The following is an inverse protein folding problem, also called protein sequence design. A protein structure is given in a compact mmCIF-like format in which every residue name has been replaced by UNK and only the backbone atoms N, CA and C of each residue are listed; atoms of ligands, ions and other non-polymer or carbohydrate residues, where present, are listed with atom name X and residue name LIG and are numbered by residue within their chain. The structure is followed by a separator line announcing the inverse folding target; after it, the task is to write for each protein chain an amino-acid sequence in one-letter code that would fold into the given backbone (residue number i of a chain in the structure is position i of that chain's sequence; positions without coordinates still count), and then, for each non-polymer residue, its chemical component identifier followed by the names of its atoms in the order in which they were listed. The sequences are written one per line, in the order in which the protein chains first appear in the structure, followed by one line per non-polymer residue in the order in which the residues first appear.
data_IF_132116344873
#
_entry.id   IF_132116344873
#
_cell.length_a   1.000
_cell.length_b   1.000
_cell.length_c   1.000
_cell.angle_alpha   90.00
_cell.angle_beta   90.00
_cell.angle_gamma   90.00
#
_symmetry.space_group_name_H-M   'P 1'
#
loop_
_entity.id
_entity.type
_entity.pdbx_description
1 polymer ?
#
# COMPACT_ATOMS: atom_id res chain seq x y z
N UNK A 1 7.05 12.09 -3.23
CA UNK A 1 8.00 12.33 -2.10
C UNK A 1 7.28 13.97 -1.78
N UNK A 2 7.00 13.70 -0.31
CA UNK A 2 5.96 14.59 0.23
C UNK A 2 6.89 15.16 1.35
N UNK A 3 7.86 14.93 1.58
CA UNK A 3 8.86 15.52 2.51
C UNK A 3 9.26 16.52 2.75
N UNK A 4 9.03 17.26 3.42
CA UNK A 4 10.07 18.66 3.31
C UNK A 4 12.01 18.76 3.20
N UNK A 5 12.23 20.08 2.68
CA UNK A 5 13.69 19.93 2.89
C UNK A 5 14.15 19.82 4.47
N UNK A 6 13.12 20.52 5.35
CA UNK A 6 13.41 20.78 6.76
C UNK A 6 13.35 19.16 7.51
N UNK A 7 12.23 18.14 7.04
CA UNK A 7 11.84 17.03 7.58
C UNK A 7 13.18 16.08 6.88
N UNK A 8 13.52 16.51 6.24
CA UNK A 8 14.49 15.54 5.30
C UNK A 8 15.77 15.85 6.29
N UNK A 9 16.09 16.82 6.38
CA UNK A 9 17.04 17.14 7.35
C UNK A 9 16.87 16.79 8.77
N UNK A 10 15.70 16.64 9.39
CA UNK A 10 15.71 16.21 11.30
C UNK A 10 15.81 14.61 10.56
N UNK A 11 15.69 13.82 9.79
CA UNK A 11 15.44 12.68 9.61
C UNK A 11 16.98 12.00 9.68
N UNK A 12 17.61 13.09 8.84
CA UNK A 12 18.91 12.87 8.67
C UNK A 12 19.79 12.97 9.29
N UNK A 13 19.50 14.03 10.65
CA UNK A 13 20.19 14.19 11.99
C UNK A 13 20.23 13.41 13.23
N UNK A 14 18.92 13.01 13.05
CA UNK A 14 17.97 12.62 14.36
C UNK A 14 17.35 11.67 14.27
N UNK A 15 17.59 10.55 13.27
CA UNK A 15 17.35 9.21 13.01
C UNK A 15 16.06 9.11 12.77
N UNK A 16 15.14 10.21 13.14
CA UNK A 16 13.58 10.26 12.30
C UNK A 16 12.59 11.21 12.41
N UNK A 17 11.25 11.55 11.64
CA UNK A 17 10.82 12.48 11.59
C UNK A 17 9.15 12.28 11.91
N UNK A 18 8.07 13.19 12.99
CA UNK A 18 6.86 12.68 13.17
C UNK A 18 6.10 13.97 11.70
N UNK A 19 5.42 13.64 10.88
CA UNK A 19 4.66 14.27 10.00
C UNK A 19 2.70 14.24 10.49
N UNK A 20 2.72 15.44 9.77
CA UNK A 20 1.00 15.14 10.59
C UNK A 20 0.46 14.23 9.94
N UNK A 21 -0.29 13.44 10.60
CA UNK A 21 -1.25 12.01 10.01
C UNK A 21 -2.54 12.38 10.23
N UNK A 22 -3.80 12.29 8.83
CA UNK A 22 -4.93 12.67 9.10
C UNK A 22 -5.68 11.33 10.03
N UNK A 23 -4.43 10.20 10.53
CA UNK A 23 -5.22 9.22 10.93
C UNK A 23 -4.77 8.86 12.62
N UNK A 24 -3.84 10.21 13.18
CA UNK A 24 -2.89 9.57 14.42
C UNK A 24 -2.71 11.08 14.73
N UNK A 25 -3.03 11.81 15.82
CA UNK A 25 -2.65 13.20 16.60
C UNK A 25 -1.82 13.22 17.18
N UNK A 26 -0.43 11.85 17.12
CA UNK A 26 0.77 12.28 17.57
C UNK A 26 1.63 12.64 16.16
N UNK A 27 0.78 12.34 14.97
CA UNK A 27 1.71 12.45 13.59
C UNK A 27 2.45 10.93 13.59
N UNK A 28 2.78 10.96 12.08
CA UNK A 28 3.45 9.51 11.60
C UNK A 28 4.63 9.71 11.90
N UNK A 29 4.98 8.82 12.66
CA UNK A 29 6.69 8.40 12.87
C UNK A 29 7.55 8.01 11.89
N UNK A 30 8.26 8.73 10.86
CA UNK A 30 9.14 8.10 10.00
C UNK A 30 10.29 7.79 10.62
N UNK A 31 10.61 6.78 10.33
CA UNK A 31 12.33 6.34 11.24
C UNK A 31 13.37 6.27 9.29
N UNK A 32 14.69 6.61 9.62
CA UNK A 32 15.88 6.26 8.38
C UNK A 32 15.47 5.03 8.36
N UNK A 33 15.73 4.06 9.55
CA UNK A 33 15.57 2.30 9.10
C UNK A 33 14.44 2.31 8.53
N UNK A 34 13.31 2.57 8.35
CA UNK A 34 11.77 2.51 7.74
C UNK A 34 12.50 2.85 6.01
N UNK A 35 12.89 3.84 5.89
CA UNK A 35 13.44 4.11 4.93
C UNK A 35 14.46 3.31 3.58
N UNK A 36 15.75 3.53 4.87
CA UNK A 36 16.60 2.24 4.49
C UNK A 36 16.59 0.99 3.92
N UNK A 37 15.31 0.61 4.97
CA UNK A 37 14.81 -0.89 4.37
C UNK A 37 14.23 -1.06 3.02
N UNK A 38 13.45 0.22 3.06
CA UNK A 38 12.23 0.13 1.85
C UNK A 38 13.51 0.36 0.72
N UNK A 39 14.55 1.27 1.02
CA UNK A 39 15.34 1.10 -0.15
C UNK A 39 16.02 -0.21 -0.74
N UNK A 40 16.14 -1.09 0.38
CA UNK A 40 16.71 -2.55 0.12
C UNK A 40 15.52 -3.24 -0.44
N UNK A 41 14.26 -3.35 -0.91
CA UNK A 41 13.28 -3.78 -1.14
C UNK A 41 12.67 -3.70 -2.08
N UNK A 42 12.91 -2.32 -2.83
CA UNK A 42 12.48 -1.55 -4.22
C UNK A 42 12.34 -2.96 -5.54
N UNK A 43 11.23 -3.94 -5.59
CA UNK A 43 10.97 -4.35 -6.76
C UNK A 43 11.07 -3.58 -8.14
N UNK A 44 11.43 -2.41 -8.19
CA UNK A 44 11.76 -1.78 -9.69
C UNK A 44 10.73 -2.25 -10.80
N UNK A 45 11.38 -2.24 -11.54
CA UNK A 45 10.78 -3.25 -13.11
C UNK A 45 10.78 -4.41 -13.64
N UNK A 46 11.13 -4.87 -12.47
CA UNK A 46 10.34 -6.50 -12.17
C UNK A 46 9.75 -6.93 -12.32
N UNK A 47 9.51 -8.01 -13.16
CA UNK A 47 8.01 -9.09 -12.74
C UNK A 47 8.50 -9.33 -11.32
N UNK A 48 6.97 -9.80 -10.67
CA UNK A 48 7.02 -10.43 -9.60
C UNK A 48 6.37 -12.01 -9.52
N UNK A 49 6.76 -12.64 -8.56
CA UNK A 49 6.44 -13.84 -9.12
C UNK A 49 5.80 -14.57 -7.33
N UNK A 50 4.73 -14.85 -7.39
CA UNK A 50 4.44 -15.32 -5.81
C UNK A 50 4.20 -16.67 -5.86
N UNK A 51 3.57 -16.97 -6.66
CA UNK A 51 3.54 -18.40 -6.88
C UNK A 51 2.20 -19.11 -6.09
N UNK A 52 1.44 -17.91 -5.79
CA UNK A 52 -0.08 -17.98 -5.17
C UNK A 52 -0.95 -17.35 -5.41
N UNK A 53 -2.10 -17.38 -5.75
CA UNK A 53 -3.25 -16.61 -5.81
C UNK A 53 -2.82 -15.17 -5.15
N UNK A 54 -3.50 -14.08 -5.88
CA UNK A 54 -3.69 -12.40 -5.29
C UNK A 54 -4.65 -12.10 -5.78
N UNK A 55 -5.27 -11.23 -4.51
CA UNK A 55 -6.39 -10.57 -4.82
C UNK A 55 -5.78 -9.10 -3.89
N UNK A 56 -6.09 -8.23 -5.19
CA UNK A 56 -5.76 -6.61 -4.35
C UNK A 56 -6.96 -6.08 -4.16
N UNK A 57 -7.55 -5.23 -3.13
CA UNK A 57 -8.55 -4.42 -3.21
C UNK A 57 -7.85 -3.20 -3.04
N UNK A 58 -8.36 -2.06 -4.02
CA UNK A 58 -8.11 -0.56 -3.74
C UNK A 58 -9.23 0.31 -4.18
N UNK A 59 -9.47 1.54 -3.18
CA UNK A 59 -10.18 2.39 -2.77
C UNK A 59 -9.74 3.41 -4.66
N UNK A 60 -10.50 3.86 -4.62
CA UNK A 60 -10.21 5.17 -6.03
C UNK A 60 -10.47 6.61 -5.65
N UNK A 61 -10.84 6.43 -4.35
CA UNK A 61 -10.87 8.01 -3.86
C UNK A 61 -9.95 7.86 -3.00
N UNK A 62 -8.72 6.80 -2.76
CA UNK A 62 -7.52 6.86 -1.97
C UNK A 62 -6.57 7.66 -2.61
N UNK A 63 -6.26 9.20 -1.38
CA UNK A 63 -5.68 10.29 -1.83
C UNK A 63 -4.17 10.01 -1.59
N UNK A 64 -3.64 8.90 -0.73
CA UNK A 64 -2.37 8.70 -0.27
C UNK A 64 -1.47 7.49 -1.52
N UNK A 65 -2.55 6.43 -1.69
CA UNK A 65 -2.23 5.73 -2.85
C UNK A 65 -2.82 5.58 -3.92
N UNK A 66 -2.89 6.52 -5.10
CA UNK A 66 -3.24 6.49 -6.02
C UNK A 66 -3.96 5.15 -6.79
N UNK A 67 -4.68 4.96 -7.21
CA UNK A 67 -5.21 3.54 -7.61
C UNK A 67 -4.77 2.81 -8.93
N UNK A 68 -4.15 3.98 -9.49
CA UNK A 68 -3.29 3.22 -10.53
C UNK A 68 -1.63 2.66 -10.47
N UNK A 69 -1.71 2.60 -8.80
CA UNK A 69 -0.43 2.08 -8.70
C UNK A 69 -1.32 0.41 -8.65
N UNK A 70 -2.28 0.34 -8.40
CA UNK A 70 -2.83 -1.30 -8.23
C UNK A 70 -2.59 -1.48 -9.74
N UNK A 71 -2.94 -1.12 -10.93
CA UNK A 71 -3.37 -1.23 -12.05
C UNK A 71 -1.74 -1.43 -12.50
N UNK A 72 -0.89 -0.83 -11.92
CA UNK A 72 0.68 -1.04 -12.03
C UNK A 72 1.10 -2.39 -11.53
N UNK A 73 0.48 -2.42 -10.51
CA UNK A 73 1.38 -3.83 -9.75
C UNK A 73 0.79 -5.52 -10.77
N UNK A 74 -0.86 -5.09 -10.62
CA UNK A 74 -1.25 -6.28 -11.59
C UNK A 74 -0.30 -6.41 -13.15
N UNK A 75 0.35 -5.06 -13.64
CA UNK A 75 0.58 -6.09 -15.21
C UNK A 75 2.14 -6.39 -14.19
N UNK A 76 2.35 -6.33 -13.48
CA UNK A 76 4.25 -7.12 -12.65
C UNK A 76 4.30 -8.01 -12.11
N UNK A 77 2.54 -8.63 -11.47
CA UNK A 77 2.11 -10.27 -11.14
C UNK A 77 2.27 -10.63 -12.32
N UNK A 78 3.55 -11.80 -12.48
CA UNK A 78 3.40 -12.20 -13.97
C UNK A 78 2.78 -14.24 -13.33
N UNK A 79 2.02 -14.90 -14.50
CA UNK A 79 1.98 -16.07 -14.52
C UNK A 79 0.87 -16.25 -12.90
N UNK A 80 0.70 -15.77 -12.25
CA UNK A 80 -0.10 -15.66 -11.32
C UNK A 80 -1.68 -15.54 -11.37
N UNK A 81 -2.85 -16.53 -10.70
CA UNK A 81 -4.23 -15.94 -10.70
C UNK A 81 -4.34 -14.30 -9.92
N UNK A 82 -4.65 -13.21 -10.28
CA UNK A 82 -4.63 -12.07 -10.22
C UNK A 82 -5.80 -11.10 -10.54
N UNK A 83 -6.55 -10.80 -9.06
CA UNK A 83 -8.03 -10.20 -8.92
C UNK A 83 -7.72 -9.05 -8.43
N UNK A 84 -7.96 -8.13 -9.57
CA UNK A 84 -8.76 -7.00 -8.53
C UNK A 84 -9.91 -6.05 -8.78
N UNK A 85 -9.80 -5.59 -7.31
CA UNK A 85 -10.97 -5.04 -6.89
C UNK A 85 -10.72 -3.67 -6.85
N UNK A 86 -11.91 -3.04 -7.49
CA UNK A 86 -11.23 -1.50 -7.74
C UNK A 86 -12.61 -0.83 -6.81
N UNK A 87 -12.92 -0.18 -5.61
CA UNK A 87 -13.99 0.62 -5.40
C UNK A 87 -13.76 1.62 -5.08
N UNK A 88 -14.99 2.19 -6.15
CA UNK A 88 -15.41 3.30 -6.71
C UNK A 88 -15.29 4.86 -5.70
N UNK A 89 -15.67 4.26 -4.31
CA UNK A 89 -15.95 5.31 -3.75
C UNK A 89 -15.33 5.06 -2.35
N UNK A 90 -13.70 3.90 -2.57
CA UNK A 90 -13.21 3.26 -1.10
C UNK A 90 -12.30 4.88 -1.03
N UNK A 91 -12.00 4.42 0.26
CA UNK A 91 -10.58 5.73 0.38
C UNK A 91 -8.96 4.76 0.87
N UNK A 92 -8.87 5.37 1.39
CA UNK A 92 -7.29 4.81 1.54
C UNK A 92 -8.03 3.59 3.10
N UNK A 93 -8.74 3.66 3.72
CA UNK A 93 -9.29 2.93 4.94
C UNK A 93 -9.50 1.87 4.53
N UNK A 94 -10.53 1.37 3.51
CA UNK A 94 -11.22 0.33 2.88
C UNK A 94 -11.81 0.12 4.48
N UNK A 95 -12.26 0.81 5.27
CA UNK A 95 -13.23 0.32 6.36
C UNK A 95 -14.34 0.11 6.91
N UNK A 96 -15.39 0.52 5.64
CA UNK A 96 -16.63 0.38 5.96
C UNK A 96 -17.21 -0.48 5.92
N UNK A 97 -18.34 -1.26 6.39
CA UNK A 97 -19.18 -2.08 6.86
C UNK A 97 -18.37 -3.23 5.56
N UNK A 98 -19.53 -2.13 4.44
CA UNK A 98 -19.53 -3.35 3.09
C UNK A 98 -17.84 -3.56 2.32
N UNK A 99 -17.11 -2.54 3.06
CA UNK A 99 -15.18 -2.57 2.54
C UNK A 99 -14.83 -4.05 3.35
N UNK A 100 -15.15 -4.41 3.92
CA UNK A 100 -14.75 -5.39 4.96
C UNK A 100 -15.60 -6.67 4.79
N UNK A 101 -16.78 -6.43 4.39
CA UNK A 101 -17.44 -7.55 3.67
C UNK A 101 -16.38 -7.96 2.35
N UNK A 102 -15.54 -7.05 1.52
CA UNK A 102 -15.40 -7.26 0.77
C UNK A 102 -14.24 -8.28 0.94
N UNK A 103 -13.04 -7.57 2.00
CA UNK A 103 -12.55 -8.29 2.27
C UNK A 103 -12.17 -9.32 2.58
N UNK A 104 -13.48 -9.53 3.68
CA UNK A 104 -13.70 -11.18 4.33
C UNK A 104 -14.23 -11.96 2.54
N UNK A 105 -14.86 -11.69 1.87
CA UNK A 105 -14.90 -12.47 0.87
C UNK A 105 -13.48 -12.94 -0.08
N UNK A 106 -13.04 -11.53 -0.46
CA UNK A 106 -11.42 -12.00 -1.03
C UNK A 106 -10.61 -13.12 -0.30
N UNK A 107 -10.46 -12.87 0.89
CA UNK A 107 -9.94 -13.97 1.57
C UNK A 107 -10.39 -14.93 1.59
N UNK A 108 -11.53 -15.46 1.83
CA UNK A 108 -12.88 -16.97 1.37
C UNK A 108 -11.90 -17.23 -0.20
N UNK A 109 -12.01 -16.41 -0.83
CA UNK A 109 -11.78 -16.57 -2.37
C UNK A 109 -10.52 -16.79 -2.80
N UNK A 110 -9.30 -16.48 -1.78
CA UNK A 110 -8.10 -16.87 -2.38
C UNK A 110 -8.02 -18.22 -1.45
N UNK A 111 -8.34 -18.59 -0.54
CA UNK A 111 -8.11 -19.57 0.50
C UNK A 111 -8.98 -20.83 -0.43
N UNK A 112 -10.26 -20.49 -0.85
CA UNK A 112 -10.94 -21.51 -1.38
C UNK A 112 -10.52 -21.97 -2.83
N UNK A 113 -9.12 -21.97 -3.32
CA UNK A 113 -8.19 -22.31 -4.83
C UNK A 113 -7.65 -23.49 -4.15
N UNK A 114 -8.08 -24.35 -4.67
CA UNK A 114 -7.37 -26.04 -4.46
C UNK A 114 -5.74 -26.02 -5.60
#
# INVERSE_FOLDING_TARGET
DTMTRKEKATLKAEGAVRQASDYDEEGYLITRALIEDGEMHLFGDRLIETGCPVHILQGVEDTDVPWRHATTLVSRLASDDVVLTLVKDGDHRLSRPEDLDRMIAAVEGVTAMD
#
